data_IF_741671343603
#
_entry.id   IF_741671343603
#
_cell.length_a   1.000
_cell.length_b   1.000
_cell.length_c   1.000
_cell.angle_alpha   90.00
_cell.angle_beta   90.00
_cell.angle_gamma   90.00
#
_symmetry.space_group_name_H-M   'P 1'
#
loop_
_entity.id
_entity.type
_entity.pdbx_description
1 polymer ?
#
# COMPACT_ATOMS: atom_id res chain seq x y z
N UNK A 1 -24.25 16.85 -2.33
CA UNK A 1 -22.94 16.00 -1.85
C UNK A 1 -22.76 15.49 -0.52
N UNK A 2 -22.44 15.98 0.55
CA UNK A 2 -22.12 16.26 2.02
C UNK A 2 -23.09 15.39 2.52
N UNK A 3 -23.53 16.09 2.70
CA UNK A 3 -25.53 15.42 2.98
C UNK A 3 -26.16 14.28 2.49
N UNK A 4 -26.16 13.95 1.43
CA UNK A 4 -26.81 13.05 0.54
C UNK A 4 -26.03 11.67 1.06
N UNK A 5 -24.53 11.49 1.13
CA UNK A 5 -24.45 9.90 1.17
C UNK A 5 -24.53 9.34 2.65
N UNK A 6 -24.74 10.17 3.57
CA UNK A 6 -25.09 10.07 4.92
C UNK A 6 -26.49 9.23 5.18
N UNK A 7 -27.08 9.32 3.93
CA UNK A 7 -28.59 8.66 4.48
C UNK A 7 -28.06 6.87 3.65
N UNK A 8 -27.50 7.02 3.00
CA UNK A 8 -26.73 5.91 2.47
C UNK A 8 -26.08 4.92 3.33
N UNK A 9 -25.30 5.37 3.70
CA UNK A 9 -24.27 4.70 5.09
C UNK A 9 -24.50 4.99 6.35
N UNK A 10 -23.78 3.89 6.80
CA UNK A 10 -23.67 4.43 8.52
C UNK A 10 -22.39 4.62 9.12
N UNK A 11 -21.57 4.56 8.03
CA UNK A 11 -19.56 4.90 8.69
C UNK A 11 -19.62 5.57 7.14
N UNK A 12 -18.12 6.02 7.26
CA UNK A 12 -17.46 6.52 5.76
C UNK A 12 -16.34 6.01 5.54
N UNK A 13 -16.34 4.62 6.36
CA UNK A 13 -15.54 3.46 5.88
C UNK A 13 -16.34 2.43 5.10
N UNK A 14 -17.53 2.70 4.68
CA UNK A 14 -18.08 1.96 3.54
C UNK A 14 -17.81 2.74 1.81
N UNK A 15 -17.03 3.89 1.95
CA UNK A 15 -16.62 4.57 0.86
C UNK A 15 -15.55 5.27 0.48
N UNK A 16 -14.97 5.54 2.00
CA UNK A 16 -13.85 6.20 1.76
C UNK A 16 -12.81 6.13 3.25
N UNK A 17 -11.50 6.09 3.49
CA UNK A 17 -10.90 5.95 4.37
C UNK A 17 -9.71 5.20 4.65
N UNK A 18 -9.14 5.06 5.73
CA UNK A 18 -7.44 4.74 6.24
C UNK A 18 -7.93 3.12 6.83
N UNK A 19 -7.59 1.91 6.21
CA UNK A 19 -7.54 0.93 7.18
C UNK A 19 -5.94 0.50 7.19
N UNK A 20 -5.44 0.65 8.55
CA UNK A 20 -4.14 0.04 9.14
C UNK A 20 -4.03 -1.54 9.72
N UNK A 21 -3.31 -2.09 9.26
CA UNK A 21 -3.06 -3.46 9.50
C UNK A 21 -1.56 -4.32 9.37
N UNK A 22 -1.35 -5.30 9.76
CA UNK A 22 -0.10 -6.23 9.67
C UNK A 22 -0.09 -7.11 8.50
N UNK A 23 0.60 -7.44 8.11
CA UNK A 23 0.50 -8.47 7.05
C UNK A 23 1.20 -9.61 8.11
N UNK A 24 0.59 -11.06 7.69
CA UNK A 24 0.68 -11.73 9.20
C UNK A 24 1.96 -12.74 8.54
N UNK A 25 2.16 -13.23 6.89
CA UNK A 25 2.26 -14.62 6.50
C UNK A 25 3.66 -13.68 5.29
N UNK A 26 3.79 -15.11 4.80
CA UNK A 26 4.88 -15.16 3.90
C UNK A 26 6.62 -14.34 4.39
N UNK A 27 6.93 -13.72 3.04
CA UNK A 27 7.81 -12.61 3.63
C UNK A 27 7.68 -11.06 3.76
N UNK A 28 6.32 -10.97 3.91
CA UNK A 28 5.88 -9.63 4.35
C UNK A 28 5.28 -9.87 5.84
N UNK A 29 6.09 -10.89 6.13
CA UNK A 29 5.40 -10.75 7.58
C UNK A 29 5.78 -10.15 8.55
N UNK A 30 4.70 -9.28 9.78
CA UNK A 30 5.26 -8.27 10.41
C UNK A 30 5.49 -6.98 9.87
N UNK A 31 5.14 -7.08 8.83
CA UNK A 31 5.45 -5.24 8.14
C UNK A 31 3.72 -5.15 8.00
N UNK A 32 3.74 -3.96 8.68
CA UNK A 32 2.22 -2.57 8.70
C UNK A 32 1.74 -1.99 7.78
N UNK A 33 1.41 -1.85 7.26
CA UNK A 33 0.41 -1.27 6.32
C UNK A 33 -0.57 -0.30 6.33
N UNK A 34 -1.37 0.43 5.26
CA UNK A 34 -2.30 1.23 5.18
C UNK A 34 -2.79 1.34 4.00
N UNK A 35 -4.26 0.68 4.10
CA UNK A 35 -4.66 1.03 2.40
C UNK A 35 -5.94 2.34 2.90
N UNK A 36 -5.39 3.06 1.83
CA UNK A 36 -6.29 4.44 1.83
C UNK A 36 -7.06 4.44 0.63
N UNK A 37 -8.55 4.75 0.63
CA UNK A 37 -9.56 4.75 -0.30
C UNK A 37 -9.96 6.74 -0.16
N UNK A 38 -10.03 7.29 -1.38
CA UNK A 38 -10.40 8.34 -1.29
C UNK A 38 -11.66 8.44 -1.28
N UNK A 39 -12.63 7.79 -1.80
CA UNK A 39 -13.89 7.54 -2.15
C UNK A 39 -14.52 7.95 -3.92
N UNK A 40 -13.32 8.77 -4.49
CA UNK A 40 -13.15 9.30 -5.59
C UNK A 40 -12.56 8.66 -6.54
N UNK A 41 -12.24 7.34 -6.12
CA UNK A 41 -11.64 6.56 -7.17
C UNK A 41 -10.19 5.98 -7.35
N UNK A 42 -9.55 6.62 -6.57
CA UNK A 42 -8.26 6.56 -6.39
C UNK A 42 -8.33 6.16 -4.75
N UNK A 43 -7.37 5.19 -4.56
CA UNK A 43 -7.04 3.77 -3.98
C UNK A 43 -5.31 3.55 -4.05
N UNK A 44 -4.71 3.15 -2.89
CA UNK A 44 -3.39 3.01 -2.69
C UNK A 44 -3.09 2.41 -1.46
N UNK A 45 -2.14 1.88 -1.14
CA UNK A 45 -1.61 0.48 -0.13
C UNK A 45 -0.43 1.64 0.28
N UNK A 46 0.18 2.18 1.52
CA UNK A 46 0.99 2.70 1.77
C UNK A 46 1.56 1.62 2.67
N UNK A 47 3.01 1.63 2.30
CA UNK A 47 3.89 0.77 3.33
C UNK A 47 4.69 1.07 4.81
N UNK A 48 4.04 0.77 5.84
CA UNK A 48 4.71 1.50 7.11
C UNK A 48 6.33 1.47 7.35
N UNK A 49 6.53 0.08 7.48
CA UNK A 49 7.78 -0.16 7.60
C UNK A 49 8.91 -0.09 6.53
N UNK A 50 8.56 0.14 5.26
CA UNK A 50 9.42 0.36 4.21
C UNK A 50 9.16 1.87 3.92
N UNK A 51 9.73 2.87 4.29
CA UNK A 51 9.37 4.59 4.73
C UNK A 51 8.28 5.13 3.94
N UNK A 52 7.33 4.63 4.90
CA UNK A 52 5.87 5.01 3.74
C UNK A 52 5.83 4.96 2.10
N UNK A 53 6.63 3.89 1.85
CA UNK A 53 6.93 3.39 0.24
C UNK A 53 5.06 3.63 -0.32
N UNK A 54 4.71 3.95 -1.53
CA UNK A 54 3.57 3.68 -2.00
C UNK A 54 3.22 2.40 -3.12
N UNK A 55 2.69 1.31 -2.57
CA UNK A 55 3.17 0.17 -3.33
C UNK A 55 1.39 0.14 -3.95
N UNK A 56 0.42 -1.08 -4.08
CA UNK A 56 -0.73 -0.91 -5.30
C UNK A 56 -1.28 0.36 -5.43
N UNK A 57 -1.56 1.15 -6.28
CA UNK A 57 -1.99 1.94 -6.68
C UNK A 57 -3.31 1.86 -7.87
N UNK A 58 -4.41 2.71 -7.76
CA UNK A 58 -5.23 2.42 -8.63
C UNK A 58 -6.23 4.09 -8.69
N UNK A 59 -6.82 4.04 -9.72
CA UNK A 59 -7.75 5.01 -10.01
C UNK A 59 -8.80 4.41 -11.19
N UNK A 60 -10.03 4.74 -10.44
CA UNK A 60 -11.67 3.68 -10.93
C UNK A 60 -11.10 2.44 -11.21
N UNK A 61 -10.25 1.67 -10.52
CA UNK A 61 -10.02 0.05 -10.61
C UNK A 61 -8.70 0.07 -11.41
N UNK A 62 -7.95 1.03 -12.51
CA UNK A 62 -7.05 1.29 -13.72
C UNK A 62 -6.02 0.74 -12.61
N UNK A 63 -4.72 0.07 -12.48
CA UNK A 63 -3.76 -0.23 -11.94
C UNK A 63 -3.23 1.25 -12.60
N UNK A 64 -2.20 1.89 -11.36
CA UNK A 64 -1.39 2.99 -11.89
C UNK A 64 0.50 2.45 -11.71
N UNK A 65 0.61 1.85 -11.54
CA UNK A 65 1.91 1.16 -11.37
C UNK A 65 1.87 -0.29 -11.38
N UNK A 66 3.43 -0.57 -12.05
CA UNK A 66 3.75 -1.89 -11.91
C UNK A 66 3.94 -2.56 -10.55
N UNK A 67 4.24 -3.94 -10.56
CA UNK A 67 3.77 -4.72 -8.90
C UNK A 67 5.05 -6.04 -9.21
N UNK A 68 6.23 -5.69 -8.85
CA UNK A 68 7.14 -7.38 -9.05
C UNK A 68 6.59 -8.30 -8.72
N UNK A 69 7.10 -9.34 -9.11
CA UNK A 69 6.93 -10.73 -8.21
C UNK A 69 7.06 -10.61 -6.68
N UNK A 70 7.87 -10.04 -6.13
CA UNK A 70 8.27 -9.98 -5.11
C UNK A 70 7.07 -9.31 -3.79
N UNK A 71 6.37 -8.76 -4.28
CA UNK A 71 5.13 -8.36 -3.32
C UNK A 71 5.68 -7.75 -2.22
N UNK A 72 5.16 -7.20 -1.41
CA UNK A 72 5.61 -6.68 0.20
C UNK A 72 6.50 -7.85 0.72
N UNK A 73 7.92 -7.43 1.26
CA UNK A 73 8.53 -8.21 1.61
C UNK A 73 9.13 -7.11 2.81
N UNK A 74 9.05 -7.94 3.90
CA UNK A 74 9.54 -7.15 5.34
C UNK A 74 10.62 -6.77 5.60
N UNK A 75 11.51 -5.28 5.78
CA UNK A 75 12.52 -5.03 5.98
C UNK A 75 13.59 -5.28 6.67
N UNK A 76 13.25 -6.74 7.35
CA UNK A 76 14.18 -7.65 7.85
C UNK A 76 15.32 -8.32 6.99
N UNK A 77 14.43 -8.18 5.66
CA UNK A 77 14.80 -9.09 4.37
C UNK A 77 15.78 -8.41 3.95
N UNK A 78 16.54 -7.12 4.64
CA UNK A 78 17.17 -5.72 3.75
C UNK A 78 18.40 -6.52 3.16
N UNK A 79 18.95 -6.78 1.99
CA UNK A 79 20.15 -7.02 1.80
C UNK A 79 20.97 -5.31 1.19
N UNK A 80 21.91 -5.35 1.92
CA UNK A 80 22.71 -3.89 1.27
C UNK A 80 23.97 -3.59 0.32
N UNK A 81 23.89 -5.48 0.22
CA UNK A 81 25.59 -5.64 -0.88
C UNK A 81 24.86 -6.11 -2.36
N UNK A 82 25.35 -4.99 -3.25
CA UNK A 82 25.37 -5.04 -4.66
C UNK A 82 23.55 -4.97 -5.08
N UNK A 83 23.32 -5.98 -5.92
CA UNK A 83 21.73 -5.79 -6.30
C UNK A 83 20.93 -6.63 -5.51
N UNK A 84 21.20 -6.31 -3.60
CA UNK A 84 20.80 -7.19 -3.01
C UNK A 84 19.22 -6.54 -2.49
N UNK A 85 18.97 -4.83 -2.78
CA UNK A 85 17.75 -4.01 -2.90
C UNK A 85 16.50 -4.87 -3.82
N UNK A 86 17.14 -5.53 -4.78
CA UNK A 86 16.35 -5.97 -6.31
C UNK A 86 15.53 -7.51 -5.59
N UNK A 87 16.06 -7.97 -4.66
CA UNK A 87 14.87 -9.01 -3.73
C UNK A 87 14.22 -8.87 -2.99
N UNK A 88 14.50 -7.44 -2.67
CA UNK A 88 12.50 -6.86 -2.01
C UNK A 88 12.33 -5.63 -2.55
N UNK A 89 12.57 -5.41 -3.89
CA UNK A 89 11.99 -4.17 -4.63
C UNK A 89 10.42 -4.99 -5.23
N UNK A 90 9.69 -4.09 -4.91
CA UNK A 90 8.12 -4.75 -5.49
C UNK A 90 8.06 -2.77 -6.84
N UNK A 91 8.79 -2.20 -6.99
CA UNK A 91 8.00 -0.95 -7.34
C UNK A 91 7.18 -0.31 -7.24
N UNK A 92 5.97 -0.61 -7.54
CA UNK A 92 5.13 0.01 -6.81
C UNK A 92 4.98 1.61 -7.54
N UNK A 93 3.75 2.44 -7.11
CA UNK A 93 4.10 3.44 -7.37
C UNK A 93 4.78 4.47 -6.82
N UNK A 94 5.35 4.58 -5.45
CA UNK A 94 6.55 5.17 -5.15
C UNK A 94 7.46 4.56 -4.53
N UNK A 95 8.61 3.58 -4.76
CA UNK A 95 9.28 3.19 -3.40
C UNK A 95 10.75 4.18 -3.12
N UNK A 96 10.35 4.63 -2.05
CA UNK A 96 11.22 5.57 -1.57
C UNK A 96 12.47 4.73 -2.00
N UNK A 97 14.11 5.16 -2.29
CA UNK A 97 15.08 5.00 -2.13
C UNK A 97 15.81 4.71 -1.24
N UNK A 98 15.48 3.66 0.11
CA UNK A 98 15.91 4.19 1.24
C UNK A 98 15.51 5.20 2.17
N UNK A 99 16.13 4.93 3.23
CA UNK A 99 16.67 5.45 5.06
C UNK A 99 17.81 5.07 5.07
#
# INVERSE_FOLDING_TARGET
MKNEIWSWIGDLSQVAGIKHYELRSGRAKGTEAFDVRTGAGLAFTVVKDRALDIAWASYKDTALSFITPNGIIAPAFFESQGNGFLRSFYAGLLTTCGL
#
